data_IF_242646754379
#
_entry.id   IF_242646754379
#
_cell.length_a   1.000
_cell.length_b   1.000
_cell.length_c   1.000
_cell.angle_alpha   90.00
_cell.angle_beta   90.00
_cell.angle_gamma   90.00
#
_symmetry.space_group_name_H-M   'P 1'
#
loop_
_entity.id
_entity.type
_entity.pdbx_description
1 polymer ?
#
# COMPACT_ATOMS: atom_id res chain seq x y z
N UNK A 1 -12.79 -15.57 -3.79
CA UNK A 1 -12.06 -16.89 -4.14
C UNK A 1 -11.82 -16.50 -5.78
N UNK A 2 -10.16 -17.14 -6.15
CA UNK A 2 -9.59 -16.70 -7.73
C UNK A 2 -10.11 -17.21 -8.62
N UNK A 3 -10.29 -16.38 -9.96
CA UNK A 3 -10.97 -17.03 -10.99
C UNK A 3 -10.43 -18.22 -11.44
N UNK A 4 -11.01 -19.48 -11.63
CA UNK A 4 -10.12 -19.84 -12.80
C UNK A 4 -10.44 -19.59 -14.28
N UNK A 5 -9.38 -19.10 -14.37
CA UNK A 5 -9.06 -18.74 -16.02
C UNK A 5 -9.63 -19.51 -17.08
N UNK A 6 -9.06 -21.12 -16.57
CA UNK A 6 -9.41 -22.22 -17.52
C UNK A 6 -11.03 -22.52 -17.89
N UNK A 7 -11.80 -22.22 -16.54
CA UNK A 7 -13.15 -22.36 -17.15
C UNK A 7 -13.74 -21.51 -18.46
N UNK A 8 -12.79 -20.69 -19.25
CA UNK A 8 -13.31 -19.35 -20.27
C UNK A 8 -12.46 -20.44 -21.47
N UNK A 9 -11.70 -21.27 -21.29
CA UNK A 9 -10.82 -21.70 -22.35
C UNK A 9 -12.35 -22.90 -23.90
N UNK A 10 -11.30 -22.39 -25.31
CA UNK A 10 -12.33 -22.86 -26.15
C UNK A 10 -11.14 -23.48 -27.45
N UNK A 11 -11.51 -24.39 -27.88
CA UNK A 11 -10.79 -24.79 -29.06
C UNK A 11 -11.31 -24.09 -30.56
N UNK A 12 -10.36 -23.62 -31.30
CA UNK A 12 -11.11 -23.29 -32.80
C UNK A 12 -12.07 -23.54 -33.44
N UNK A 13 -12.21 -24.44 -33.35
CA UNK A 13 -12.72 -25.46 -34.41
C UNK A 13 -14.89 -25.46 -32.88
N UNK A 14 -14.67 -24.95 -31.82
CA UNK A 14 -15.68 -25.45 -31.17
C UNK A 14 -16.74 -24.08 -31.96
N UNK A 15 -18.14 -24.55 -31.30
CA UNK A 15 -19.07 -23.86 -32.00
C UNK A 15 -19.62 -22.30 -31.41
N UNK A 16 -19.97 -21.12 -31.68
CA UNK A 16 -20.35 -19.81 -31.57
C UNK A 16 -21.32 -19.98 -30.54
N UNK A 17 -22.34 -21.29 -30.81
CA UNK A 17 -23.09 -21.79 -29.64
C UNK A 17 -22.30 -21.88 -28.15
N UNK A 18 -20.76 -23.05 -28.24
CA UNK A 18 -20.25 -22.63 -27.41
C UNK A 18 -19.69 -21.73 -26.38
N UNK A 19 -19.59 -20.87 -27.40
CA UNK A 19 -18.87 -19.85 -27.02
C UNK A 19 -20.01 -18.92 -26.14
N UNK A 20 -20.68 -18.93 -26.75
CA UNK A 20 -22.05 -17.87 -25.76
C UNK A 20 -22.35 -18.63 -24.39
N UNK A 21 -21.98 -20.23 -24.65
CA UNK A 21 -22.20 -20.84 -23.19
C UNK A 21 -21.46 -20.49 -22.31
N UNK A 22 -20.09 -20.32 -22.34
CA UNK A 22 -18.77 -20.33 -22.04
C UNK A 22 -19.12 -18.68 -21.52
N UNK A 23 -19.19 -17.58 -22.05
CA UNK A 23 -19.09 -16.26 -21.97
C UNK A 23 -20.11 -16.23 -20.53
N UNK A 24 -21.45 -17.10 -20.40
CA UNK A 24 -22.73 -16.96 -19.86
C UNK A 24 -22.09 -17.26 -18.41
N UNK A 25 -21.79 -18.82 -18.67
CA UNK A 25 -21.38 -19.48 -17.13
C UNK A 25 -19.89 -18.54 -16.51
N UNK A 26 -19.12 -18.45 -17.50
CA UNK A 26 -17.80 -18.07 -17.50
C UNK A 26 -17.25 -16.76 -16.44
N UNK A 27 -18.78 -15.48 -16.14
CA UNK A 27 -19.26 -14.36 -15.63
C UNK A 27 -17.80 -13.38 -16.46
N UNK A 28 -16.99 -13.44 -16.97
CA UNK A 28 -16.02 -12.92 -17.40
C UNK A 28 -16.19 -11.69 -18.39
N UNK A 29 -17.57 -12.47 -19.40
CA UNK A 29 -17.38 -11.74 -20.43
C UNK A 29 -16.47 -11.99 -21.79
N UNK A 30 -16.10 -12.60 -21.65
CA UNK A 30 -14.76 -13.00 -22.93
C UNK A 30 -14.08 -14.92 -23.30
N UNK A 31 -14.12 -15.54 -23.29
CA UNK A 31 -13.94 -16.59 -24.11
C UNK A 31 -11.89 -16.27 -24.77
N UNK A 32 -11.20 -17.58 -24.48
CA UNK A 32 -10.05 -17.46 -24.98
C UNK A 32 -9.72 -19.08 -25.85
N UNK A 33 -9.23 -18.67 -27.07
CA UNK A 33 -9.06 -19.89 -27.76
C UNK A 33 -8.04 -19.71 -27.85
N UNK A 34 -7.27 -21.40 -27.57
CA UNK A 34 -6.57 -21.63 -27.45
C UNK A 34 -5.93 -22.74 -28.94
N UNK A 35 -4.90 -23.34 -28.61
CA UNK A 35 -4.21 -24.71 -29.66
C UNK A 35 -4.07 -26.09 -28.25
N UNK A 36 -3.85 -27.04 -28.58
CA UNK A 36 -3.07 -27.78 -27.90
C UNK A 36 -2.50 -27.84 -26.63
N UNK A 37 -1.60 -26.49 -26.94
CA UNK A 37 -0.52 -26.51 -26.17
C UNK A 37 -0.55 -25.37 -25.13
N UNK A 38 -2.00 -24.94 -25.19
CA UNK A 38 -2.60 -23.47 -24.69
C UNK A 38 -2.05 -22.31 -24.89
N UNK A 39 -1.49 -22.17 -26.53
CA UNK A 39 -0.95 -21.09 -27.05
C UNK A 39 -2.15 -19.99 -27.33
N UNK A 40 -2.79 -18.71 -27.13
CA UNK A 40 -3.58 -17.92 -27.82
C UNK A 40 -3.55 -18.38 -28.93
N UNK A 41 -4.53 -18.13 -29.59
CA UNK A 41 -4.97 -18.19 -31.07
C UNK A 41 -5.70 -16.64 -31.15
N UNK A 42 -6.62 -16.40 -29.51
CA UNK A 42 -7.61 -15.61 -30.12
C UNK A 42 -8.18 -14.99 -28.80
N UNK A 43 -9.28 -14.34 -29.02
CA UNK A 43 -10.52 -13.95 -27.95
C UNK A 43 -11.82 -13.51 -28.51
N UNK A 44 -12.56 -14.53 -28.06
CA UNK A 44 -14.29 -14.03 -28.51
C UNK A 44 -14.78 -13.48 -27.34
N UNK A 45 -15.56 -12.14 -27.74
CA UNK A 45 -16.48 -11.71 -26.72
C UNK A 45 -17.99 -11.34 -27.36
N UNK A 46 -18.87 -10.65 -27.05
CA UNK A 46 -20.07 -10.22 -27.26
C UNK A 46 -19.90 -9.48 -28.20
N UNK A 47 -19.28 -9.34 -28.23
CA UNK A 47 -18.65 -7.62 -29.92
C UNK A 47 -18.94 -8.69 -30.68
N UNK A 48 -18.03 -9.90 -30.50
CA UNK A 48 -17.71 -10.32 -32.01
C UNK A 48 -18.62 -11.88 -31.91
N UNK A 49 -19.21 -12.20 -31.30
CA UNK A 49 -20.19 -12.65 -31.76
C UNK A 49 -21.61 -12.09 -32.40
N UNK A 50 -22.20 -11.20 -31.57
CA UNK A 50 -22.86 -10.25 -32.14
C UNK A 50 -22.80 -9.90 -33.99
N UNK A 51 -21.18 -9.53 -34.24
CA UNK A 51 -21.17 -9.07 -35.42
C UNK A 51 -20.59 -10.64 -35.87
N UNK A 52 -20.19 -11.49 -35.63
CA UNK A 52 -20.51 -12.97 -36.86
C UNK A 52 -22.13 -13.04 -37.17
N UNK A 53 -23.23 -13.34 -36.08
CA UNK A 53 -24.55 -13.12 -36.39
C UNK A 53 -25.19 -12.18 -37.64
N UNK A 54 -24.51 -11.13 -37.58
CA UNK A 54 -24.57 -10.11 -38.58
C UNK A 54 -24.10 -10.51 -39.89
N UNK A 55 -22.89 -10.86 -39.78
CA UNK A 55 -22.72 -11.27 -41.25
C UNK A 55 -23.73 -12.81 -41.63
N UNK A 56 -24.57 -13.80 -40.97
CA UNK A 56 -25.22 -14.71 -40.95
C UNK A 56 -24.58 -15.72 -40.73
N UNK A 57 -23.64 -15.89 -39.90
CA UNK A 57 -22.93 -16.90 -39.12
C UNK A 57 -24.01 -17.80 -38.22
N UNK A 58 -24.02 -19.24 -38.66
CA UNK A 58 -24.67 -20.42 -37.92
C UNK A 58 -23.97 -20.24 -36.89
N UNK A 59 -25.14 -20.49 -35.56
CA UNK A 59 -24.78 -20.99 -34.15
C UNK A 59 -24.17 -21.85 -34.03
N UNK A 60 -23.71 -22.91 -35.08
CA UNK A 60 -23.04 -24.02 -35.09
C UNK A 60 -21.60 -24.01 -35.94
N UNK A 61 -21.35 -22.65 -36.74
CA UNK A 61 -19.97 -21.83 -37.12
C UNK A 61 -18.92 -22.43 -36.29
N UNK A 62 -17.72 -22.36 -36.69
CA UNK A 62 -16.59 -22.73 -35.75
C UNK A 62 -16.05 -20.84 -35.27
N UNK A 63 -15.68 -21.23 -33.83
CA UNK A 63 -15.35 -19.74 -32.95
C UNK A 63 -14.43 -19.00 -34.17
N UNK A 64 -13.42 -19.58 -34.42
CA UNK A 64 -12.03 -19.21 -35.91
C UNK A 64 -12.67 -17.91 -36.19
N UNK A 65 -13.76 -18.42 -37.24
CA UNK A 65 -14.63 -17.51 -37.57
C UNK A 65 -15.27 -16.00 -37.31
N UNK A 66 -15.01 -16.10 -36.22
CA UNK A 66 -15.56 -15.12 -35.44
C UNK A 66 -14.68 -14.01 -34.30
N UNK A 67 -13.79 -15.08 -34.10
CA UNK A 67 -13.04 -14.74 -32.38
C UNK A 67 -11.88 -13.37 -33.81
N UNK A 68 -11.59 -12.54 -32.27
CA UNK A 68 -10.58 -11.27 -32.31
C UNK A 68 -8.66 -12.60 -32.60
N UNK A 69 -8.34 -12.41 -33.66
CA UNK A 69 -7.25 -13.54 -33.70
C UNK A 69 -5.95 -12.68 -33.60
N UNK A 70 -6.08 -10.99 -32.84
CA UNK A 70 -4.99 -10.11 -32.38
C UNK A 70 -5.15 -9.64 -31.50
N UNK A 71 -5.55 -10.79 -30.36
CA UNK A 71 -5.57 -9.64 -29.16
C UNK A 71 -4.53 -9.07 -28.80
N UNK A 72 -4.83 -8.06 -27.74
CA UNK A 72 -4.11 -6.78 -27.03
C UNK A 72 -3.79 -8.41 -25.33
N UNK A 73 -2.27 -8.06 -25.53
CA UNK A 73 -2.14 -8.84 -24.40
C UNK A 73 -0.82 -9.03 -23.55
N UNK A 74 -1.13 -9.08 -22.22
CA UNK A 74 0.14 -8.45 -21.45
C UNK A 74 1.07 -10.11 -20.86
N UNK A 75 2.40 -9.53 -20.75
CA UNK A 75 3.48 -10.48 -20.92
C UNK A 75 3.07 -10.95 -18.72
N UNK A 76 3.77 -12.20 -18.22
CA UNK A 76 3.56 -12.94 -17.34
C UNK A 76 3.85 -11.80 -16.06
N UNK A 77 5.22 -10.83 -16.26
CA UNK A 77 5.47 -9.53 -15.37
C UNK A 77 5.06 -7.89 -15.65
N UNK A 78 3.78 -8.18 -16.26
CA UNK A 78 3.47 -6.93 -16.30
C UNK A 78 3.35 -5.81 -14.99
N UNK A 79 3.58 -4.96 -14.85
CA UNK A 79 2.86 -3.42 -13.98
C UNK A 79 1.46 -3.64 -14.27
N UNK A 80 0.59 -3.18 -12.65
CA UNK A 80 -0.32 -2.78 -12.62
C UNK A 80 -0.99 -1.82 -13.09
N UNK A 81 -0.12 -0.66 -13.50
CA UNK A 81 -0.21 0.98 -14.51
C UNK A 81 -0.27 0.44 -15.91
N UNK A 82 0.58 -0.49 -16.49
CA UNK A 82 0.81 -1.60 -17.91
C UNK A 82 -0.39 -1.64 -18.19
N UNK A 83 -1.25 -2.76 -17.69
CA UNK A 83 -2.44 -3.10 -17.73
C UNK A 83 -3.36 -2.39 -17.47
N UNK A 84 -3.90 -1.31 -17.10
CA UNK A 84 -4.99 -0.08 -16.92
C UNK A 84 -4.87 0.54 -18.23
N UNK A 85 -3.81 1.08 -18.71
CA UNK A 85 -3.12 1.64 -19.40
C UNK A 85 -3.68 1.12 -20.56
N UNK A 86 -3.43 -0.48 -20.93
CA UNK A 86 -3.70 -1.01 -22.31
C UNK A 86 -5.32 -1.31 -22.12
N UNK A 87 -6.08 -1.64 -21.20
CA UNK A 87 -7.54 -1.69 -20.74
C UNK A 87 -8.19 -0.34 -21.10
N UNK A 88 -7.39 0.86 -21.21
CA UNK A 88 -8.29 2.08 -21.45
C UNK A 88 -8.09 2.01 -23.33
N UNK A 89 -6.80 1.90 -23.15
CA UNK A 89 -6.39 2.51 -24.50
C UNK A 89 -6.83 1.54 -25.63
N UNK A 90 -6.97 0.01 -25.22
CA UNK A 90 -7.77 -0.35 -26.37
C UNK A 90 -9.27 -0.89 -26.26
N UNK A 91 -9.73 0.04 -25.13
CA UNK A 91 -10.94 0.19 -24.53
C UNK A 91 -11.68 -1.59 -24.95
N UNK A 92 -11.22 -2.42 -24.25
CA UNK A 92 -11.41 -3.57 -23.54
C UNK A 92 -11.49 -3.70 -21.91
N UNK A 93 -12.33 -4.89 -20.99
CA UNK A 93 -12.27 -4.72 -19.70
C UNK A 93 -11.27 -5.81 -19.39
N UNK A 94 -11.11 -6.72 -20.33
CA UNK A 94 -10.45 -8.54 -20.06
C UNK A 94 -8.95 -7.94 -21.05
N UNK A 95 -7.78 -8.33 -20.52
CA UNK A 95 -6.49 -8.89 -20.89
C UNK A 95 -6.41 -9.83 -21.05
N UNK A 96 -5.97 -11.46 -21.63
CA UNK A 96 -4.87 -12.58 -21.62
C UNK A 96 -3.44 -12.15 -21.03
N UNK A 97 -2.99 -13.05 -20.44
CA UNK A 97 -1.81 -13.31 -19.90
C UNK A 97 -0.87 -13.80 -20.25
N UNK A 98 0.26 -14.01 -20.94
CA UNK A 98 1.04 -14.93 -21.76
C UNK A 98 2.30 -14.90 -21.58
N UNK A 99 3.26 -15.89 -21.62
CA UNK A 99 4.47 -15.52 -21.17
C UNK A 99 5.38 -15.86 -22.71
N UNK A 100 6.62 -15.79 -22.60
CA UNK A 100 7.39 -15.52 -23.47
C UNK A 100 7.21 -16.36 -25.08
N UNK A 101 6.61 -17.65 -24.30
CA UNK A 101 6.54 -18.42 -25.49
C UNK A 101 4.82 -18.40 -26.07
N UNK A 102 3.93 -17.23 -25.70
CA UNK A 102 2.79 -17.29 -26.39
C UNK A 102 1.84 -18.10 -25.82
N UNK A 103 2.21 -18.90 -24.34
CA UNK A 103 1.73 -19.49 -23.85
C UNK A 103 0.62 -18.67 -22.97
N UNK A 104 -1.07 -18.88 -22.59
CA UNK A 104 -1.59 -18.41 -21.89
C UNK A 104 -1.32 -19.02 -20.62
N UNK A 105 -0.96 -17.63 -19.47
CA UNK A 105 -1.00 -18.04 -18.24
C UNK A 105 -1.83 -17.59 -17.40
N UNK A 106 -3.01 -16.44 -17.94
CA UNK A 106 -3.27 -16.09 -16.95
C UNK A 106 -4.81 -15.00 -17.53
N UNK A 107 -5.95 -15.07 -17.15
CA UNK A 107 -6.60 -13.20 -17.76
C UNK A 107 -7.00 -12.05 -16.45
N UNK A 108 -6.38 -11.28 -17.02
CA UNK A 108 -6.97 -9.93 -16.32
C UNK A 108 -7.69 -9.62 -16.89
N UNK A 109 -8.85 -8.95 -15.37
CA UNK A 109 -9.88 -8.04 -16.56
C UNK A 109 -9.79 -6.59 -15.35
N UNK A 110 -10.73 -5.39 -15.87
CA UNK A 110 -10.57 -4.16 -15.64
C UNK A 110 -11.32 -4.19 -13.80
N UNK A 111 -12.19 -5.39 -13.62
CA UNK A 111 -13.00 -5.42 -12.36
C UNK A 111 -11.91 -6.06 -11.22
N UNK A 112 -11.17 -6.85 -11.94
CA UNK A 112 -10.13 -7.18 -10.85
C UNK A 112 -8.94 -6.50 -10.73
N UNK A 113 -8.38 -5.87 -11.40
CA UNK A 113 -7.60 -4.53 -11.45
C UNK A 113 -8.09 -2.97 -10.37
N UNK A 114 -9.62 -3.01 -10.67
CA UNK A 114 -10.07 -2.42 -9.83
C UNK A 114 -10.61 -2.66 -8.05
N UNK A 115 -10.79 -4.06 -8.46
CA UNK A 115 -10.82 -4.59 -6.53
C UNK A 115 -9.62 -4.53 -6.41
N UNK A 116 -9.23 -3.79 -5.03
CA UNK A 116 -8.15 -3.48 -3.82
C UNK A 116 -7.85 -4.43 -3.34
N UNK A 117 -6.59 -4.89 -3.80
CA UNK A 117 -5.79 -6.13 -3.01
C UNK A 117 -6.25 -6.22 -2.16
N UNK A 118 -6.04 -7.74 -1.02
CA UNK A 118 -6.65 -7.79 0.30
C UNK A 118 -5.13 -7.64 0.45
N UNK A 119 -4.25 -6.46 1.59
CA UNK A 119 -3.11 -7.08 2.41
C UNK A 119 -3.57 -7.58 3.60
N UNK A 120 -3.45 -8.51 3.88
CA UNK A 120 -3.47 -9.50 4.85
C UNK A 120 -2.53 -9.37 6.10
N UNK A 121 -1.51 -7.71 5.72
CA UNK A 121 -0.40 -7.59 6.44
C UNK A 121 -1.16 -6.51 7.71
N UNK A 122 -0.60 -6.24 9.05
CA UNK A 122 -1.65 -6.16 10.01
C UNK A 122 -0.94 -4.64 9.67
N UNK A 123 -2.07 -3.68 10.46
CA UNK A 123 -1.59 -1.87 10.14
C UNK A 123 -1.85 -1.80 11.81
N UNK A 124 -0.89 -1.66 12.23
CA UNK A 124 -0.55 -0.66 13.61
C UNK A 124 -0.28 1.44 13.60
N UNK A 125 -1.79 1.74 14.01
CA UNK A 125 -1.03 3.23 14.24
C UNK A 125 -1.39 4.19 15.45
N UNK A 126 -0.66 4.57 15.89
CA UNK A 126 -0.10 5.23 16.79
C UNK A 126 -0.96 6.54 16.97
N UNK A 127 -1.42 6.31 18.11
CA UNK A 127 -2.69 7.32 18.77
C UNK A 127 -2.15 7.60 19.83
N UNK A 128 -1.70 7.65 20.97
CA UNK A 128 -1.36 7.68 22.29
C UNK A 128 -0.55 8.84 22.77
N UNK A 129 -0.22 9.52 21.93
CA UNK A 129 0.55 11.11 22.75
C UNK A 129 0.07 11.80 22.94
N UNK A 130 0.17 12.55 23.90
CA UNK A 130 0.05 13.86 24.59
C UNK A 130 -0.17 14.99 23.79
N UNK A 131 0.80 15.10 22.85
CA UNK A 131 0.89 16.14 21.87
C UNK A 131 0.51 17.89 22.11
N UNK A 132 1.71 17.72 23.50
CA UNK A 132 1.99 19.09 24.39
C UNK A 132 2.42 20.12 23.25
N UNK A 133 3.18 20.09 22.35
CA UNK A 133 4.06 20.78 21.59
C UNK A 133 2.22 21.44 20.53
N UNK A 134 1.44 21.58 20.59
CA UNK A 134 0.53 21.91 19.81
C UNK A 134 -0.04 22.61 20.89
N UNK A 135 -0.37 22.35 21.87
CA UNK A 135 -1.42 23.56 22.74
C UNK A 135 -1.49 24.64 22.27
N UNK A 136 -2.80 25.73 22.27
CA UNK A 136 -3.89 24.86 23.47
C UNK A 136 -4.28 23.78 22.26
N UNK A 137 -4.55 23.71 20.72
CA UNK A 137 -5.27 23.07 20.05
C UNK A 137 -5.41 21.32 20.72
N UNK A 138 -4.21 21.22 21.43
CA UNK A 138 -4.61 19.17 22.14
C UNK A 138 -4.90 19.16 23.57
N UNK A 139 -5.02 20.43 24.18
CA UNK A 139 -5.99 20.50 25.07
C UNK A 139 -7.52 19.66 25.27
N UNK A 140 -8.23 19.91 24.26
CA UNK A 140 -9.46 18.90 24.04
C UNK A 140 -9.41 18.11 23.18
N UNK A 141 -8.85 17.88 21.98
CA UNK A 141 -8.34 17.32 21.25
C UNK A 141 -6.90 16.62 20.85
N UNK A 142 -6.76 14.91 21.22
CA UNK A 142 -5.77 14.56 20.84
C UNK A 142 -4.93 14.73 19.36
N UNK A 143 -3.89 14.80 19.10
CA UNK A 143 -3.18 15.27 18.70
C UNK A 143 -3.10 14.80 17.31
N UNK A 144 -3.59 13.37 16.70
CA UNK A 144 -3.77 12.90 15.51
C UNK A 144 -5.27 13.10 15.13
N UNK A 145 -6.23 13.26 16.02
CA UNK A 145 -7.68 14.04 15.50
C UNK A 145 -7.65 15.61 15.52
N UNK A 146 -6.38 16.34 14.94
CA UNK A 146 -6.53 17.62 14.80
C UNK A 146 -7.37 17.54 13.27
N UNK A 147 -7.63 18.15 12.99
CA UNK A 147 -8.10 18.30 11.65
C UNK A 147 -7.54 19.11 10.56
N UNK A 148 -6.60 18.15 9.32
CA UNK A 148 -5.96 18.48 8.52
C UNK A 148 -6.89 18.68 7.07
N UNK A 149 -7.23 19.24 6.20
CA UNK A 149 -7.99 19.34 5.04
C UNK A 149 -9.39 18.88 5.16
N UNK A 150 -10.36 19.70 6.50
CA UNK A 150 -11.10 18.93 6.66
C UNK A 150 -11.97 17.73 7.37
N UNK A 151 -10.47 16.64 7.40
CA UNK A 151 -10.50 15.74 8.36
C UNK A 151 -9.62 15.37 9.45
N UNK A 152 -9.83 14.51 10.17
CA UNK A 152 -8.70 13.93 10.84
C UNK A 152 -7.15 13.65 10.67
N UNK A 153 -6.08 14.16 11.05
CA UNK A 153 -4.79 13.54 9.95
C UNK A 153 -4.66 11.85 10.41
N UNK A 154 -5.09 10.95 11.32
CA UNK A 154 -5.27 9.75 11.52
C UNK A 154 -6.34 8.99 10.42
N UNK A 155 -7.58 10.27 10.21
CA UNK A 155 -8.14 9.17 9.54
C UNK A 155 -7.54 9.16 8.09
N UNK A 156 -6.92 10.35 7.56
CA UNK A 156 -6.21 10.62 6.35
C UNK A 156 -5.01 8.82 5.92
N UNK A 157 -4.42 8.71 7.31
CA UNK A 157 -3.73 7.43 7.34
C UNK A 157 -4.25 6.59 6.94
N UNK A 158 -5.19 5.77 7.85
CA UNK A 158 -6.24 5.31 7.43
C UNK A 158 -6.80 5.07 5.92
N UNK A 159 -7.43 5.61 5.67
CA UNK A 159 -7.70 6.03 4.06
C UNK A 159 -7.03 5.81 3.00
N UNK A 160 -5.61 6.49 2.98
CA UNK A 160 -4.29 5.89 2.00
C UNK A 160 -4.39 4.72 2.47
N UNK A 161 -4.00 4.02 3.50
CA UNK A 161 -3.91 2.42 3.53
C UNK A 161 -4.99 1.75 3.30
N UNK A 162 -6.01 1.90 3.58
CA UNK A 162 -7.27 1.39 2.96
C UNK A 162 -7.80 1.21 1.12
N UNK A 163 -6.99 2.38 0.39
CA UNK A 163 -7.05 2.44 -0.88
C UNK A 163 -5.58 1.22 -1.45
N UNK A 164 -4.49 1.18 -0.54
CA UNK A 164 -3.28 0.12 -0.76
C UNK A 164 -4.07 -1.27 -0.69
N UNK A 165 -5.34 -1.57 0.27
CA UNK A 165 -5.79 -2.50 0.69
C UNK A 165 -5.81 -3.25 1.29
N UNK A 166 -5.15 -2.34 2.45
CA UNK A 166 -4.94 -2.80 4.24
C UNK A 166 -6.82 -3.02 4.72
N UNK A 167 -6.63 -3.76 5.52
CA UNK A 167 -7.83 -3.89 5.85
C UNK A 167 -8.17 -4.42 7.50
N UNK A 168 -6.87 -4.74 7.78
CA UNK A 168 -6.64 -5.11 9.39
C UNK A 168 -5.94 -3.75 10.14
N UNK A 169 -6.35 -3.10 10.78
CA UNK A 169 -5.72 -1.80 12.10
C UNK A 169 -6.04 -2.29 13.20
N UNK A 170 -4.76 -2.10 13.93
CA UNK A 170 -4.63 -1.95 15.38
C UNK A 170 -4.44 -0.36 15.57
N UNK A 171 -5.36 0.57 16.69
CA UNK A 171 -4.83 1.37 17.23
C UNK A 171 -4.80 1.44 18.26
N UNK A 172 -3.12 2.37 18.58
CA UNK A 172 -2.96 2.16 20.47
C UNK A 172 -3.46 3.77 20.54
N UNK A 173 -4.17 3.40 21.53
CA UNK A 173 -4.71 5.07 22.11
C UNK A 173 -4.70 5.18 24.11
N UNK A 174 -4.30 6.45 24.37
CA UNK A 174 -3.84 6.69 25.67
C UNK A 174 -5.19 7.90 25.96
N UNK A 175 -4.61 9.42 25.43
CA UNK A 175 -4.77 10.61 26.08
C UNK A 175 -6.40 10.77 24.95
N UNK A 176 -7.51 11.00 25.81
CA UNK A 176 -8.73 11.50 24.95
C UNK A 176 -9.11 10.55 24.30
N UNK A 177 -8.93 9.32 24.45
CA UNK A 177 -9.11 7.95 23.68
C UNK A 177 -10.29 7.63 22.72
N UNK A 178 -11.87 8.49 24.05
CA UNK A 178 -12.54 8.32 23.41
C UNK A 178 -13.34 8.95 22.59
N UNK A 179 -12.53 9.82 22.26
CA UNK A 179 -12.74 10.37 20.55
C UNK A 179 -12.15 9.99 19.77
N UNK A 180 -10.99 9.32 19.68
CA UNK A 180 -10.42 8.20 18.92
C UNK A 180 -11.46 7.31 18.55
N UNK A 181 -11.93 6.05 19.50
CA UNK A 181 -12.96 5.31 19.39
C UNK A 181 -14.06 5.72 18.92
N UNK A 182 -14.61 6.73 19.38
CA UNK A 182 -15.88 7.48 18.66
C UNK A 182 -15.58 7.25 17.52
N UNK A 183 -15.25 8.41 17.19
CA UNK A 183 -14.62 9.01 15.32
C UNK A 183 -14.90 7.20 14.76
N UNK A 184 -13.77 6.51 14.99
CA UNK A 184 -13.27 5.44 13.94
C UNK A 184 -14.22 3.85 14.38
N UNK A 185 -14.89 4.14 15.57
CA UNK A 185 -15.58 2.61 15.97
C UNK A 185 -15.19 1.48 15.14
N UNK A 186 -15.59 0.43 15.00
CA UNK A 186 -15.16 -0.95 14.35
C UNK A 186 -14.38 -0.87 13.21
N UNK A 187 -14.69 0.27 12.71
CA UNK A 187 -13.86 0.33 11.08
C UNK A 187 -14.99 -0.13 9.45
N UNK A 188 -15.68 -0.20 10.47
CA UNK A 188 -17.26 -0.70 9.46
C UNK A 188 -17.43 0.11 8.62
N UNK A 189 -17.66 1.36 8.79
CA UNK A 189 -17.98 2.38 7.65
C UNK A 189 -16.85 1.96 5.86
N UNK A 190 -15.62 2.01 6.28
CA UNK A 190 -14.87 1.89 5.76
C UNK A 190 -14.64 0.59 4.96
N UNK A 191 -15.40 -0.11 5.67
CA UNK A 191 -15.07 -1.63 4.78
C UNK A 191 -14.03 -2.56 5.78
N UNK A 192 -13.32 -1.71 6.68
CA UNK A 192 -12.32 -2.45 7.42
C UNK A 192 -12.76 -3.18 8.98
N UNK A 193 -11.76 -3.91 9.50
CA UNK A 193 -11.56 -4.12 10.93
C UNK A 193 -10.28 -3.13 11.89
N UNK A 194 -11.29 -2.64 12.66
CA UNK A 194 -10.34 -1.77 13.17
C UNK A 194 -10.38 -2.43 15.33
N UNK A 195 -9.13 -3.02 15.67
CA UNK A 195 -9.26 -2.92 16.91
C UNK A 195 -8.32 -1.69 17.71
N UNK A 196 -8.70 -1.85 19.12
CA UNK A 196 -7.72 -0.62 20.10
C UNK A 196 -7.01 -1.30 21.02
N UNK A 197 -5.64 -0.53 20.82
CA UNK A 197 -5.04 -0.91 22.26
C UNK A 197 -4.85 -0.10 23.06
N UNK A 198 -5.27 0.18 24.19
CA UNK A 198 -5.51 0.35 25.71
C UNK A 198 -4.31 0.24 26.18
N UNK A 199 -3.35 1.84 26.28
CA UNK A 199 -2.46 1.95 26.72
C UNK A 199 -2.50 2.28 28.28
N UNK A 200 -2.35 1.72 29.26
CA UNK A 200 -2.78 1.92 30.71
C UNK A 200 -1.61 3.19 31.23
N UNK A 201 -0.44 3.06 30.63
CA UNK A 201 0.74 4.23 30.93
C UNK A 201 1.89 4.39 29.72
N UNK A 202 1.93 5.40 29.37
CA UNK A 202 3.03 5.73 28.13
C UNK A 202 3.95 4.68 28.56
N UNK A 203 3.91 3.39 26.89
CA UNK A 203 4.87 2.46 26.44
C UNK A 203 5.70 3.20 25.59
N UNK A 204 5.53 4.06 25.16
CA UNK A 204 6.89 4.60 24.06
C UNK A 204 6.27 4.38 22.67
N UNK A 205 7.01 4.75 21.36
CA UNK A 205 6.83 4.76 20.47
C UNK A 205 6.59 2.86 19.78
N UNK A 206 7.04 2.20 20.50
CA UNK A 206 6.79 0.86 20.19
C UNK A 206 6.34 -0.21 20.85
N UNK A 207 6.48 0.20 22.89
CA UNK A 207 6.13 -0.68 23.22
C UNK A 207 4.60 -1.25 23.57
N UNK A 208 3.31 -0.38 22.67
CA UNK A 208 2.36 -0.71 22.69
C UNK A 208 2.10 -2.16 21.39
N UNK A 209 3.28 -2.28 20.65
CA UNK A 209 3.43 -3.80 20.04
C UNK A 209 3.31 -5.08 21.01
N UNK A 210 3.79 -4.92 21.59
CA UNK A 210 3.91 -5.95 23.01
C UNK A 210 2.65 -6.00 23.51
N UNK A 211 1.33 -5.70 23.09
CA UNK A 211 0.34 -5.99 23.35
C UNK A 211 -0.85 -6.25 22.75
N UNK A 212 -0.41 -6.24 21.42
CA UNK A 212 -1.08 -7.15 20.36
C UNK A 212 -1.12 -8.79 20.51
N UNK A 213 -2.39 -9.16 20.05
CA UNK A 213 -2.53 -10.47 20.04
C UNK A 213 -1.20 -11.04 19.21
N UNK A 214 -1.00 -12.30 19.45
CA UNK A 214 0.43 -13.26 18.81
C UNK A 214 -0.01 -13.28 17.16
N UNK A 215 -1.04 -13.67 17.57
CA UNK A 215 -2.33 -14.67 16.00
C UNK A 215 -2.31 -13.63 15.46
N UNK A 216 -2.63 -12.49 15.94
CA UNK A 216 -2.76 -10.53 14.99
C UNK A 216 -1.83 -11.08 13.83
N UNK A 217 -0.52 -10.67 14.36
CA UNK A 217 0.78 -10.83 13.65
C UNK A 217 1.26 -11.89 12.98
N UNK A 218 0.70 -12.49 11.91
CA UNK A 218 1.62 -13.74 11.24
C UNK A 218 2.30 -13.11 9.84
N UNK A 219 2.27 -11.81 9.47
CA UNK A 219 2.82 -11.09 8.50
C UNK A 219 3.12 -10.14 8.81
N UNK A 220 4.42 -9.18 8.08
CA UNK A 220 5.17 -7.96 8.49
C UNK A 220 4.02 -6.89 8.66
N UNK A 221 4.10 -6.38 9.94
CA UNK A 221 3.19 -5.42 10.30
C UNK A 221 3.48 -4.02 9.79
N UNK A 222 2.88 -3.43 9.33
CA UNK A 222 3.19 -1.61 8.92
C UNK A 222 2.52 -1.33 10.20
N UNK A 223 3.75 -0.19 10.47
CA UNK A 223 3.36 0.74 11.76
C UNK A 223 3.85 2.21 11.46
N UNK A 224 2.68 2.97 11.70
CA UNK A 224 2.51 4.47 11.49
C UNK A 224 2.42 5.54 12.63
N UNK A 225 3.08 6.28 12.61
CA UNK A 225 3.07 7.49 13.75
C UNK A 225 1.35 8.04 13.13
N UNK A 226 1.09 8.38 14.36
CA UNK A 226 -0.40 8.72 13.94
C UNK A 226 -0.36 10.45 13.34
N UNK A 227 0.70 10.99 13.41
CA UNK A 227 0.96 12.55 13.43
C UNK A 227 1.92 13.10 11.75
N UNK A 228 1.86 12.37 11.47
CA UNK A 228 2.39 12.49 10.05
C UNK A 228 1.40 12.67 8.68
N UNK A 229 1.45 13.72 7.84
CA UNK A 229 0.93 13.83 6.87
C UNK A 229 1.77 13.20 5.55
N UNK A 230 1.75 12.01 4.81
CA UNK A 230 2.97 11.14 3.73
C UNK A 230 1.53 11.09 2.57
N UNK A 231 2.55 10.59 1.25
CA UNK A 231 2.04 10.27 0.13
C UNK A 231 3.08 8.66 0.02
N UNK A 232 3.69 7.85 1.11
CA UNK A 232 4.27 6.78 0.60
C UNK A 232 3.57 5.61 -0.22
N UNK A 233 4.32 5.07 -0.75
CA UNK A 233 4.27 4.03 -1.48
C UNK A 233 4.22 2.81 -0.88
N UNK A 234 3.13 2.32 0.26
CA UNK A 234 3.27 1.23 0.93
C UNK A 234 3.26 -0.35 0.08
N UNK A 235 2.94 -0.08 -1.02
CA UNK A 235 3.01 -1.11 -2.03
C UNK A 235 4.55 -1.51 -2.44
N UNK A 236 5.28 -0.76 -2.80
CA UNK A 236 6.54 -0.49 -2.81
C UNK A 236 7.48 -0.93 -1.65
N UNK A 237 7.17 -0.23 -0.80
CA UNK A 237 7.89 -0.44 0.60
C UNK A 237 8.15 -1.97 0.98
N UNK A 238 6.16 -2.85 1.04
CA UNK A 238 6.10 -3.97 1.09
C UNK A 238 7.31 -5.16 0.16
N UNK A 239 7.07 -4.55 -0.68
CA UNK A 239 8.04 -5.46 -1.77
C UNK A 239 9.32 -5.29 -1.82
N UNK A 240 9.81 -4.25 -1.05
CA UNK A 240 11.46 -4.30 -0.33
C UNK A 240 11.56 -4.81 0.43
N UNK A 241 10.51 -4.93 1.72
CA UNK A 241 10.25 -5.58 2.94
C UNK A 241 10.70 -7.21 2.07
N UNK A 242 9.28 -7.34 1.93
CA UNK A 242 9.42 -9.15 1.56
C UNK A 242 10.69 -9.84 1.00
N UNK A 243 11.46 -8.72 -0.16
CA UNK A 243 12.66 -9.17 -1.09
C UNK A 243 13.53 -9.49 0.04
N UNK A 244 14.04 -9.04 0.54
CA UNK A 244 14.77 -8.63 1.41
C UNK A 244 14.65 -9.37 2.66
N UNK A 245 13.23 -9.68 3.37
CA UNK A 245 13.24 -10.12 4.73
C UNK A 245 13.87 -9.72 6.14
N UNK A 246 14.33 -8.43 6.02
CA UNK A 246 14.74 -7.96 7.44
C UNK A 246 13.77 -8.01 8.57
N UNK A 247 14.59 -7.83 9.92
CA UNK A 247 13.88 -7.96 10.94
C UNK A 247 13.10 -6.64 10.67
N UNK A 248 13.77 -5.22 10.15
CA UNK A 248 13.02 -4.37 10.26
C UNK A 248 13.02 -3.55 8.99
N UNK A 249 12.28 -2.37 8.55
CA UNK A 249 11.98 -1.80 7.27
C UNK A 249 12.32 -0.66 8.25
N UNK A 250 12.98 0.51 8.16
CA UNK A 250 12.39 2.02 8.28
C UNK A 250 12.80 2.98 7.19
N UNK A 251 11.13 3.60 7.00
CA UNK A 251 11.19 4.35 6.08
C UNK A 251 11.92 5.43 6.44
N UNK A 252 12.76 6.27 5.53
CA UNK A 252 13.87 7.87 5.90
C UNK A 252 13.55 8.68 4.93
N UNK A 253 13.52 10.11 5.62
CA UNK A 253 13.81 11.38 5.05
C UNK A 253 15.07 12.29 4.54
N UNK A 254 15.35 12.54 3.80
CA UNK A 254 16.55 13.57 3.11
C UNK A 254 16.59 14.67 4.07
N UNK A 255 17.26 15.19 5.33
CA UNK A 255 17.22 15.76 5.89
C UNK A 255 18.12 17.26 5.68
N UNK A 256 18.52 18.23 5.47
CA UNK A 256 19.57 19.46 5.28
C UNK A 256 19.55 19.90 5.86
N UNK A 257 20.33 19.81 6.61
CA UNK A 257 20.81 21.38 7.95
C UNK A 257 22.02 22.00 6.91
N UNK A 258 21.76 23.11 6.77
CA UNK A 258 22.49 24.19 6.71
C UNK A 258 23.03 25.24 7.87
N UNK A 259 24.55 24.94 8.38
CA UNK A 259 25.03 26.01 9.27
C UNK A 259 25.25 27.07 8.27
N UNK A 260 24.55 28.15 8.80
CA UNK A 260 24.59 29.71 8.27
C UNK A 260 25.63 30.67 8.05
N UNK A 261 26.68 29.97 8.86
CA UNK A 261 28.09 30.16 9.08
C UNK A 261 29.27 29.59 8.95
N UNK A 262 30.64 30.34 8.38
CA UNK A 262 31.87 29.42 8.32
C UNK A 262 32.15 28.17 9.34
N UNK A 263 32.13 27.26 9.17
CA UNK A 263 32.68 26.32 9.85
C UNK A 263 33.81 26.11 9.80
N UNK A 264 34.88 26.00 10.96
CA UNK A 264 35.88 25.90 11.10
C UNK A 264 36.51 24.53 11.59
N UNK A 265 37.37 23.80 11.33
CA UNK A 265 37.56 22.50 11.25
C UNK A 265 39.18 23.14 12.03
N UNK A 266 39.43 22.26 12.54
CA UNK A 266 40.60 22.46 13.70
C UNK A 266 41.47 22.06 14.80
N UNK A 267 42.36 21.27 14.87
CA UNK A 267 43.18 20.99 15.69
C UNK A 267 44.14 22.02 16.93
N UNK A 268 43.84 21.78 18.50
CA UNK A 268 44.12 22.96 19.23
C UNK A 268 43.81 24.39 18.86
N UNK A 269 44.79 25.38 18.54
CA UNK A 269 44.79 26.14 18.17
C UNK A 269 45.21 26.58 16.44
N UNK A 270 45.62 25.67 15.99
CA UNK A 270 45.54 25.30 14.26
C UNK A 270 44.57 25.36 13.12
N UNK A 271 43.84 25.97 12.72
CA UNK A 271 43.03 26.09 11.52
C UNK A 271 43.37 25.23 10.24
N UNK A 272 42.86 23.67 10.00
CA UNK A 272 42.88 23.31 9.05
C UNK A 272 42.07 23.69 7.86
N UNK A 273 40.51 23.86 8.11
CA UNK A 273 39.99 24.02 7.17
C UNK A 273 39.05 25.41 7.35
N UNK A 274 38.01 25.36 6.79
CA UNK A 274 36.97 26.32 6.58
C UNK A 274 36.15 26.27 5.70
N UNK A 275 34.81 26.31 6.33
CA UNK A 275 33.82 25.70 4.60
C UNK A 275 32.81 26.98 5.61
N UNK A 276 32.23 27.51 4.38
CA UNK A 276 31.31 28.74 4.50
C UNK A 276 29.88 27.97 4.15
N UNK A 277 28.77 28.17 5.46
CA UNK A 277 27.88 27.58 4.84
C UNK A 277 27.29 25.96 4.45
N UNK A 278 28.36 25.12 5.43
CA UNK A 278 28.16 23.90 5.08
C UNK A 278 26.40 23.39 5.06
N UNK A 279 26.46 22.65 4.10
CA UNK A 279 24.83 21.81 4.50
C UNK A 279 25.54 20.48 4.31
N UNK A 280 24.65 19.94 5.41
CA UNK A 280 24.76 18.44 6.01
C UNK A 280 23.69 17.48 5.46
N UNK A 281 23.64 16.78 4.97
CA UNK A 281 22.75 15.82 4.64
C UNK A 281 22.37 14.28 5.98
N UNK A 282 21.31 14.51 6.27
CA UNK A 282 21.31 13.25 6.81
C UNK A 282 20.13 12.59 6.25
N UNK A 283 19.75 11.04 6.75
CA UNK A 283 18.24 10.43 6.81
C UNK A 283 17.77 10.87 8.26
N UNK A 284 16.54 10.94 8.05
CA UNK A 284 15.75 10.99 9.59
C UNK A 284 15.32 9.74 9.56
N UNK A 285 13.91 9.31 10.57
CA UNK A 285 13.14 8.67 10.49
C UNK A 285 11.88 9.07 10.33
N UNK A 286 11.37 8.98 9.40
CA UNK A 286 9.77 9.18 8.75
C UNK A 286 8.40 8.46 9.58
N UNK A 287 8.82 8.20 10.37
CA UNK A 287 8.14 7.64 11.52
C UNK A 287 7.02 6.22 11.09
N UNK A 288 7.36 5.67 9.69
CA UNK A 288 6.84 4.73 9.33
C UNK A 288 7.86 3.85 9.21
N UNK A 289 7.28 2.38 9.60
CA UNK A 289 7.97 1.01 9.72
C UNK A 289 7.45 0.05 9.60
N UNK A 290 7.77 -0.79 8.50
CA UNK A 290 7.56 -2.45 8.37
C UNK A 290 8.37 -3.43 9.48
N UNK A 291 7.84 -3.45 10.22
CA UNK A 291 8.53 -5.06 11.23
C UNK A 291 8.13 -6.67 10.94
N UNK A 292 9.15 -7.44 11.04
CA UNK A 292 8.49 -8.72 10.88
C UNK A 292 8.04 -9.05 12.15
N UNK A 293 7.21 -10.81 11.93
CA UNK A 293 6.90 -11.13 12.94
C UNK A 293 7.32 -11.02 14.04
N UNK A 294 8.66 -12.11 14.03
CA UNK A 294 9.51 -12.54 15.03
C UNK A 294 9.71 -11.16 16.05
N UNK A 295 10.01 -10.25 15.53
CA UNK A 295 10.55 -8.59 16.22
C UNK A 295 9.20 -8.54 17.02
N UNK A 296 8.17 -8.42 16.83
CA UNK A 296 6.97 -8.30 17.64
C UNK A 296 6.74 -9.11 18.53
N UNK A 297 6.69 -10.55 18.11
CA UNK A 297 6.69 -11.79 19.38
C UNK A 297 7.56 -11.92 19.79
N UNK A 298 9.15 -11.36 20.00
CA UNK A 298 9.99 -10.79 20.98
C UNK A 298 9.61 -9.76 22.25
N UNK A 299 8.47 -8.82 21.56
CA UNK A 299 8.50 -8.13 22.49
C UNK A 299 7.90 -8.54 24.03
N UNK A 300 8.27 -7.90 25.03
CA UNK A 300 7.50 -8.10 26.39
C UNK A 300 6.26 -7.13 26.58
N UNK A 301 5.25 -8.00 26.80
CA UNK A 301 4.09 -6.59 27.33
C UNK A 301 3.98 -5.74 27.97
N UNK A 302 3.58 -4.71 28.26
CA UNK A 302 3.78 -3.57 29.06
C UNK A 302 5.34 -2.92 29.77
N UNK A 303 6.10 -3.08 28.74
CA UNK A 303 7.64 -2.83 28.49
C UNK A 303 7.32 -1.38 28.10
N UNK A 304 8.08 -0.38 28.57
CA UNK A 304 8.33 1.07 27.56
C UNK A 304 9.87 0.69 27.19
N UNK A 305 9.33 0.84 25.47
CA UNK A 305 10.33 0.60 24.29
C UNK A 305 10.05 1.78 23.14
N UNK A 306 11.00 2.61 23.39
CA UNK A 306 11.03 3.59 21.99
C UNK A 306 11.33 2.89 20.39
N UNK A 307 10.78 3.38 19.63
CA UNK A 307 11.52 2.25 18.21
C UNK A 307 12.75 2.50 17.93
N UNK A 308 13.36 3.68 18.06
CA UNK A 308 14.93 3.44 17.57
C UNK A 308 15.57 2.77 19.00
N UNK A 309 14.98 2.66 19.85
CA UNK A 309 16.00 1.66 20.97
C UNK A 309 15.75 -0.11 20.22
N UNK A 310 14.73 -0.36 19.94
CA UNK A 310 13.75 -1.47 19.38
C UNK A 310 15.06 -1.52 18.50
N UNK A 311 14.89 -0.54 17.49
CA UNK A 311 16.21 -0.76 16.17
C UNK A 311 17.45 -1.29 16.34
N UNK A 312 17.83 -0.28 17.15
CA UNK A 312 19.07 -0.38 17.88
C UNK A 312 19.68 -2.15 18.34
N UNK A 313 18.75 -2.55 19.28
CA UNK A 313 18.54 -3.71 19.41
C UNK A 313 18.60 -5.08 18.94
N UNK A 314 17.72 -4.78 17.53
CA UNK A 314 18.02 -5.49 16.48
C UNK A 314 19.24 -5.85 15.95
N UNK A 315 19.56 -4.34 15.19
CA UNK A 315 20.93 -4.04 14.80
C UNK A 315 22.46 -5.21 15.40
N UNK A 316 22.09 -4.64 17.15
CA UNK A 316 23.01 -5.13 17.87
C UNK A 316 23.25 -6.97 17.97
N UNK A 317 21.61 -7.60 17.56
CA UNK A 317 21.87 -8.84 17.73
C UNK A 317 22.05 -9.20 16.66
N UNK A 318 22.88 -8.78 15.47
CA UNK A 318 22.91 -8.89 14.19
C UNK A 318 21.96 -8.90 12.65
N UNK A 319 20.89 -8.10 13.25
CA UNK A 319 19.80 -8.43 12.59
C UNK A 319 19.80 -8.00 11.54
N UNK A 320 19.05 -7.81 10.49
CA UNK A 320 19.01 -6.58 9.15
C UNK A 320 18.23 -5.40 9.35
N UNK A 321 18.49 -4.49 9.86
CA UNK A 321 17.37 -3.43 9.74
C UNK A 321 17.85 -2.33 8.50
N UNK A 322 16.88 -2.42 7.71
CA UNK A 322 16.72 -1.60 6.10
C UNK A 322 16.06 -0.14 6.07
N UNK A 323 17.04 0.50 5.69
CA UNK A 323 16.43 1.85 5.27
C UNK A 323 15.26 1.89 4.03
N UNK A 324 14.27 2.33 3.83
CA UNK A 324 13.47 2.73 2.49
C UNK A 324 13.28 4.32 2.36
N UNK A 325 14.28 4.84 1.23
CA UNK A 325 14.21 5.80 0.95
C UNK A 325 12.90 6.54 0.38
N UNK A 326 11.86 7.51 1.64
CA UNK A 326 10.84 8.29 1.08
C UNK A 326 10.64 9.54 0.23
N UNK A 327 10.87 9.59 -1.01
CA UNK A 327 10.55 10.16 -2.37
C UNK A 327 9.45 11.62 -2.23
N UNK A 328 8.44 11.17 -1.91
CA UNK A 328 7.57 11.62 -2.11
C UNK A 328 7.08 12.27 -0.73
N UNK A 329 5.75 13.07 -0.79
CA UNK A 329 5.53 14.08 0.13
C UNK A 329 5.52 13.41 1.48
N UNK A 330 5.98 14.17 2.60
CA UNK A 330 6.02 13.52 4.00
C UNK A 330 6.17 14.88 4.73
N UNK A 331 5.75 15.19 5.74
CA UNK A 331 5.56 16.00 6.91
C UNK A 331 5.18 15.58 8.47
N UNK A 332 5.86 15.63 9.27
CA UNK A 332 5.71 15.52 10.62
C UNK A 332 5.06 16.58 10.83
N UNK A 333 4.24 16.35 11.74
CA UNK A 333 3.07 17.71 12.46
C UNK A 333 3.56 17.98 13.94
N UNK A 334 4.72 18.18 14.09
CA UNK A 334 4.91 18.42 15.53
C UNK A 334 4.78 19.55 16.20
N UNK A 335 4.79 20.65 15.63
CA UNK A 335 4.69 21.90 15.99
C UNK A 335 3.49 22.84 15.42
N UNK A 336 3.08 24.09 15.97
CA UNK A 336 2.96 25.35 15.23
C UNK A 336 2.48 25.93 13.83
N UNK A 337 3.80 25.72 13.06
CA UNK A 337 4.22 26.12 11.73
C UNK A 337 4.14 24.58 11.20
N UNK A 338 3.98 23.66 11.59
CA UNK A 338 3.99 22.12 10.84
C UNK A 338 2.65 22.40 10.60
N UNK A 339 1.93 22.86 11.16
CA UNK A 339 0.01 22.28 11.28
C UNK A 339 -0.50 23.00 10.02
N UNK A 340 0.31 24.42 10.73
CA UNK A 340 -0.25 25.58 9.62
C UNK A 340 0.30 25.43 7.99
N UNK A 341 1.55 24.73 7.88
CA UNK A 341 1.98 23.97 6.53
C UNK A 341 0.58 23.19 6.11
N UNK A 342 0.74 21.84 6.77
CA UNK A 342 -0.23 21.05 6.68
C UNK A 342 -1.77 21.75 5.76
N UNK A 343 -2.01 22.68 6.83
CA UNK A 343 -3.54 23.24 6.37
C UNK A 343 -3.32 23.98 4.74
N UNK A 344 -2.15 24.38 4.60
CA UNK A 344 -1.75 25.13 3.43
C UNK A 344 -1.56 24.10 2.38
N UNK A 345 -0.87 23.11 2.73
CA UNK A 345 -0.78 21.83 1.57
C UNK A 345 -1.55 21.00 1.68
N UNK A 346 -2.43 20.79 2.39
CA UNK A 346 -3.87 19.93 2.52
C UNK A 346 -4.66 19.87 1.18
N UNK A 347 -4.56 20.50 0.27
CA UNK A 347 -5.46 20.93 -0.85
C UNK A 347 -4.75 20.51 -2.18
N UNK A 348 -3.31 19.82 -1.96
CA UNK A 348 -2.27 19.94 -2.99
C UNK A 348 -1.98 17.92 -2.86
N UNK A 349 -2.34 18.05 -1.49
CA UNK A 349 -1.41 16.85 -1.18
C UNK A 349 -2.31 15.42 -0.93
N UNK A 350 -3.78 15.91 -0.24
CA UNK A 350 -4.85 15.41 0.35
C UNK A 350 -5.59 14.56 -0.37
N UNK A 351 -6.36 13.74 -0.77
CA UNK A 351 -6.97 13.29 -2.11
C UNK A 351 -8.48 14.04 -1.59
N UNK A 352 -8.84 14.59 -2.34
CA UNK A 352 -10.53 14.98 -2.46
C UNK A 352 -11.22 13.73 -2.51
N UNK A 353 -12.33 13.81 -1.60
CA UNK A 353 -13.95 12.90 -1.84
C UNK A 353 -14.17 13.32 -2.53
#
# INVERSE_FOLDING_TARGET
MSFNWHSVLLSPEDSIRRAIEVIDQGAKQIALVVDAEERLLGTVTDGDIRRGILRHLALESPVAQVMNARPCTLPSNYLRSEALQLLGSAQVMQVPIVNEAGVLVGLETLTDLLKRPRCENPVFLMAGGFGTRLRPLTDTCPKPMLPVGGKPMLEHILQDLIDYGFYRFYISVHYLREQVIAHFQDGSRWGVHIQYIHEDAPLGTAGALGLLPRDAVQRPIIVVNGDIMTRVNYEALLQDHDRHTPAATICTRQYDFQVPYGVIEHEGQRIHNLIEKPVHHFFVSAGIYVLAPQVVHAMVANTRIDMPDLLKAEITAGREVRMFPVHEYWLDIGRMNDFELAQNDAAAVLRHD
#
